data_IF_797408352792
#
_entry.id   IF_797408352792
#
_cell.length_a   1.000
_cell.length_b   1.000
_cell.length_c   1.000
_cell.angle_alpha   90.00
_cell.angle_beta   90.00
_cell.angle_gamma   90.00
#
_symmetry.space_group_name_H-M   'P 1'
#
loop_
_entity.id
_entity.type
_entity.pdbx_description
1 polymer ?
#
# COMPACT_ATOMS: atom_id res chain seq x y z
N UNK A 1 14.41 30.01 -0.30
CA UNK A 1 13.35 29.49 0.36
C UNK A 1 14.24 29.65 1.71
N UNK A 2 13.64 30.74 2.23
CA UNK A 2 13.84 31.13 3.46
C UNK A 2 13.41 30.48 4.78
N UNK A 3 12.88 29.19 4.92
CA UNK A 3 12.30 28.47 6.01
C UNK A 3 13.34 27.27 5.99
N UNK A 4 13.82 26.64 7.39
CA UNK A 4 14.41 25.52 7.73
C UNK A 4 13.76 24.23 7.32
N UNK A 5 14.68 23.25 6.88
CA UNK A 5 14.39 22.18 6.23
C UNK A 5 14.81 20.82 7.09
N UNK A 6 14.23 21.01 8.33
CA UNK A 6 14.63 19.85 9.32
C UNK A 6 14.61 18.67 8.61
N UNK A 7 16.04 17.72 8.94
CA UNK A 7 15.84 16.72 8.36
C UNK A 7 15.44 15.49 9.77
N UNK A 8 14.59 14.76 9.07
CA UNK A 8 14.48 13.70 10.69
C UNK A 8 14.20 12.38 9.42
N UNK A 9 15.07 11.31 10.21
CA UNK A 9 15.52 9.98 10.11
C UNK A 9 14.34 8.58 10.82
N UNK A 10 13.91 7.97 10.62
CA UNK A 10 13.54 6.90 10.89
C UNK A 10 14.72 5.61 11.25
N UNK A 11 14.64 5.51 12.76
CA UNK A 11 16.12 5.00 13.46
C UNK A 11 15.10 4.00 14.62
N UNK A 12 16.45 2.68 14.30
CA UNK A 12 15.75 2.35 16.13
C UNK A 12 16.36 2.82 17.37
N UNK A 13 15.75 2.81 18.39
CA UNK A 13 14.27 2.19 18.73
C UNK A 13 13.13 2.45 18.00
N UNK A 14 12.97 3.70 17.57
CA UNK A 14 11.44 3.72 17.55
C UNK A 14 11.08 3.51 16.28
N UNK A 15 9.81 2.91 16.19
CA UNK A 15 9.34 1.89 14.67
C UNK A 15 8.78 3.11 13.71
N UNK A 16 8.94 2.80 12.38
CA UNK A 16 8.02 3.75 11.75
C UNK A 16 8.09 2.82 9.90
N UNK A 17 7.75 1.40 10.50
CA UNK A 17 7.39 0.71 9.50
C UNK A 17 6.44 0.77 8.76
N UNK A 18 5.37 1.26 8.24
CA UNK A 18 4.95 2.18 6.96
C UNK A 18 5.65 3.17 6.10
N UNK A 19 5.89 3.32 6.28
CA UNK A 19 7.21 4.51 5.84
C UNK A 19 8.37 3.39 5.17
N UNK A 20 8.79 2.74 6.27
CA UNK A 20 9.80 2.10 5.86
C UNK A 20 9.52 0.90 4.42
N UNK A 21 8.37 0.51 4.80
CA UNK A 21 7.90 -0.81 4.13
C UNK A 21 7.82 0.18 2.81
N UNK A 22 6.62 1.64 2.76
CA UNK A 22 6.70 1.86 1.33
C UNK A 22 8.72 2.00 0.76
N UNK A 23 9.40 2.04 1.49
CA UNK A 23 10.62 2.50 0.74
C UNK A 23 11.11 0.97 0.20
N UNK A 24 11.24 -0.06 0.85
CA UNK A 24 11.47 -1.13 0.61
C UNK A 24 10.46 -1.63 -0.78
N UNK A 25 9.21 -1.39 -0.68
CA UNK A 25 8.31 -1.48 -1.93
C UNK A 25 8.64 -0.95 -3.01
N UNK A 26 9.37 0.03 -3.09
CA UNK A 26 9.76 1.38 -4.52
C UNK A 26 11.34 1.08 -4.91
N UNK A 27 12.04 0.54 -3.73
CA UNK A 27 13.50 0.16 -4.26
C UNK A 27 13.47 -1.19 -4.63
N UNK A 28 12.34 -2.13 -4.34
CA UNK A 28 11.95 -3.51 -4.91
C UNK A 28 11.76 -3.22 -6.47
N UNK A 29 10.31 -2.54 -6.52
CA UNK A 29 10.18 -2.49 -7.81
C UNK A 29 10.86 -1.31 -8.81
N UNK A 30 11.81 -0.49 -8.07
CA UNK A 30 12.73 0.07 -9.02
C UNK A 30 13.56 -0.58 -9.92
N UNK A 31 13.99 -1.88 -8.68
CA UNK A 31 15.18 -3.08 -8.49
C UNK A 31 15.08 -3.88 -10.16
N UNK A 32 13.56 -4.10 -10.29
CA UNK A 32 13.10 -5.09 -11.19
C UNK A 32 12.77 -4.13 -12.52
N UNK A 33 12.46 -2.83 -12.98
CA UNK A 33 12.59 -1.59 -13.51
C UNK A 33 14.27 -1.59 -14.31
N UNK A 34 15.00 -1.47 -13.63
CA UNK A 34 16.10 -1.20 -14.10
C UNK A 34 16.97 -2.48 -14.40
N UNK A 35 16.79 -3.87 -13.95
CA UNK A 35 17.34 -5.20 -14.42
C UNK A 35 17.74 -5.27 -15.54
N UNK A 36 17.26 -4.73 -16.51
CA UNK A 36 17.38 -4.76 -17.97
C UNK A 36 18.54 -3.87 -18.48
N UNK A 37 18.54 -2.22 -17.72
CA UNK A 37 19.51 -1.92 -18.16
C UNK A 37 20.75 -1.21 -17.38
N UNK A 38 20.70 -1.96 -16.19
CA UNK A 38 21.14 -1.73 -14.99
C UNK A 38 21.01 -2.20 -14.17
N UNK A 39 21.82 -3.56 -14.28
CA UNK A 39 21.45 -4.86 -13.77
C UNK A 39 22.96 -4.63 -12.13
N UNK A 40 23.70 -3.94 -11.99
CA UNK A 40 24.37 -3.79 -10.88
C UNK A 40 23.98 -2.70 -9.61
N UNK A 41 22.96 -1.66 -10.53
CA UNK A 41 22.08 -0.75 -10.07
C UNK A 41 21.32 -1.33 -9.32
N UNK A 42 20.41 -2.44 -9.96
CA UNK A 42 19.36 -2.83 -9.48
C UNK A 42 19.79 -3.70 -8.21
N UNK A 43 20.76 -4.98 -8.53
CA UNK A 43 20.82 -5.10 -6.97
C UNK A 43 21.58 -4.47 -6.08
N UNK A 44 21.91 -2.79 -6.17
CA UNK A 44 21.71 -2.40 -5.08
C UNK A 44 20.29 -1.53 -4.50
N UNK A 45 19.39 -1.66 -5.10
CA UNK A 45 18.42 -1.45 -4.71
C UNK A 45 17.72 -2.41 -3.98
N UNK A 46 18.11 -3.56 -4.72
CA UNK A 46 17.37 -4.86 -4.47
C UNK A 46 17.67 -5.06 -2.89
N UNK A 47 19.26 -5.08 -2.66
CA UNK A 47 20.11 -5.30 -1.37
C UNK A 47 19.20 -3.88 -0.13
N UNK A 48 19.19 -3.10 -0.54
CA UNK A 48 18.66 -2.16 -0.02
C UNK A 48 17.38 -2.33 0.45
N UNK A 49 16.30 -2.54 -0.63
CA UNK A 49 14.62 -2.75 -0.23
C UNK A 49 15.12 -4.06 0.67
N UNK A 50 16.01 -5.30 1.10
CA UNK A 50 15.99 -6.28 1.56
C UNK A 50 15.90 -5.73 2.96
N UNK A 51 17.18 -4.70 3.61
CA UNK A 51 17.04 -4.54 4.46
C UNK A 51 16.78 -3.34 5.00
N UNK A 52 15.43 -2.64 4.35
CA UNK A 52 14.87 -1.62 4.86
C UNK A 52 13.45 -2.62 5.29
N UNK A 53 13.05 -3.74 4.34
CA UNK A 53 11.97 -4.79 5.02
C UNK A 53 12.42 -5.43 6.32
N UNK A 54 13.37 -5.70 6.71
CA UNK A 54 14.00 -6.08 7.92
C UNK A 54 13.89 -5.29 8.57
N UNK A 55 14.04 -4.45 9.01
CA UNK A 55 13.73 -2.73 9.66
C UNK A 55 12.35 -2.91 9.79
N UNK A 56 11.73 -3.67 8.89
CA UNK A 56 9.97 -3.10 8.82
C UNK A 56 9.40 -4.62 9.88
N UNK A 57 10.15 -5.79 9.88
CA UNK A 57 9.78 -7.20 9.94
C UNK A 57 9.94 -6.80 11.75
N UNK A 58 11.33 -6.45 12.31
CA UNK A 58 11.78 -6.06 13.16
C UNK A 58 11.51 -5.05 14.29
N UNK A 59 10.87 -3.79 13.65
CA UNK A 59 10.31 -2.76 14.53
C UNK A 59 8.77 -2.02 13.66
N UNK A 60 7.62 -2.84 14.07
CA UNK A 60 6.50 -2.83 13.86
C UNK A 60 6.36 -1.38 14.63
N UNK A 61 5.30 -0.44 14.04
CA UNK A 61 4.72 0.68 14.47
C UNK A 61 4.41 1.66 13.41
N UNK A 62 3.49 2.75 13.69
CA UNK A 62 3.63 3.89 12.80
C UNK A 62 4.45 5.02 12.67
N UNK A 63 4.80 5.85 11.69
CA UNK A 63 5.36 6.90 12.00
C UNK A 63 4.62 8.04 12.66
N UNK A 64 3.31 8.01 12.71
CA UNK A 64 2.22 8.64 13.48
C UNK A 64 2.52 8.69 15.08
N UNK A 65 3.22 7.46 15.54
CA UNK A 65 3.23 6.95 17.02
C UNK A 65 5.02 7.48 16.94
N UNK A 66 5.74 7.58 16.08
CA UNK A 66 7.51 8.21 16.01
C UNK A 66 7.32 9.33 17.06
N UNK A 67 7.36 9.54 18.29
CA UNK A 67 7.37 11.32 18.67
C UNK A 67 8.76 11.41 17.63
N UNK A 68 9.63 10.88 17.26
CA UNK A 68 10.70 12.06 16.81
C UNK A 68 10.29 12.84 15.22
N UNK A 69 9.56 12.12 14.59
CA UNK A 69 9.10 12.03 13.35
C UNK A 69 7.39 13.05 12.81
N UNK A 70 6.81 12.58 14.08
CA UNK A 70 4.87 12.48 14.08
C UNK A 70 5.14 14.42 13.56
N UNK A 71 5.83 15.25 14.75
CA UNK A 71 5.96 16.80 14.20
C UNK A 71 5.99 17.40 13.68
N UNK A 72 6.74 17.13 12.68
CA UNK A 72 7.40 17.42 11.79
C UNK A 72 6.52 16.77 10.31
N UNK A 73 5.71 15.50 10.24
CA UNK A 73 5.49 15.20 9.53
C UNK A 73 3.65 15.22 9.44
N UNK A 74 2.93 14.80 10.34
CA UNK A 74 1.44 14.63 10.34
C UNK A 74 0.82 15.84 10.17
N UNK A 75 1.36 16.89 10.55
CA UNK A 75 0.79 18.76 10.11
C UNK A 75 0.37 18.44 8.37
N UNK A 76 0.84 17.28 7.55
CA UNK A 76 0.84 17.77 5.99
C UNK A 76 0.49 16.06 5.66
N UNK A 77 0.96 15.16 5.97
CA UNK A 77 0.93 13.92 6.04
C UNK A 77 0.99 13.20 7.23
N UNK A 78 -0.79 13.07 7.86
CA UNK A 78 -1.00 12.38 9.16
C UNK A 78 -1.54 11.12 8.41
N UNK A 79 -0.95 9.84 8.95
CA UNK A 79 -1.76 8.46 8.20
C UNK A 79 -3.45 8.28 9.28
N UNK A 80 -4.62 8.63 8.90
CA UNK A 80 -5.50 8.36 9.48
C UNK A 80 -6.30 6.95 8.84
N UNK A 81 -5.45 6.16 8.44
CA UNK A 81 -6.04 5.09 7.86
C UNK A 81 -5.51 3.64 9.02
N UNK A 82 -4.80 4.14 9.79
CA UNK A 82 -4.41 3.03 10.59
C UNK A 82 -3.53 2.27 10.52
N UNK A 83 -1.95 2.67 11.19
CA UNK A 83 -1.31 1.20 10.89
C UNK A 83 -1.62 0.17 12.11
N UNK A 84 -1.72 -1.47 11.35
CA UNK A 84 -2.35 -2.49 12.09
C UNK A 84 -0.94 -3.43 12.53
N UNK A 85 -1.07 -3.64 13.49
CA UNK A 85 0.02 -4.57 14.21
C UNK A 85 0.51 -6.00 13.42
N UNK A 86 -0.03 -6.43 12.71
CA UNK A 86 -0.35 -7.83 12.19
C UNK A 86 1.16 -7.86 11.30
N UNK A 87 1.87 -8.54 12.05
CA UNK A 87 3.49 -9.23 10.73
C UNK A 87 2.75 -9.41 9.10
N UNK A 88 3.37 -8.91 8.31
CA UNK A 88 3.15 -8.84 6.95
C UNK A 88 3.55 -10.50 6.93
N UNK A 89 3.75 -11.24 7.24
CA UNK A 89 3.73 -13.05 6.85
C UNK A 89 2.45 -13.50 7.49
N UNK A 90 2.43 -13.50 8.38
CA UNK A 90 0.89 -13.58 9.23
C UNK A 90 -0.03 -12.96 8.94
N UNK A 91 -0.24 -12.13 7.88
CA UNK A 91 -1.22 -11.19 7.13
C UNK A 91 -1.24 -11.78 6.14
N UNK A 92 -0.23 -12.36 5.54
CA UNK A 92 -0.44 -13.08 3.92
C UNK A 92 -1.19 -14.62 4.45
N UNK A 93 -0.95 -15.09 5.52
CA UNK A 93 -1.28 -16.57 6.19
C UNK A 93 -2.71 -16.49 6.46
N UNK A 94 -2.89 -15.94 7.38
CA UNK A 94 -4.00 -16.18 8.72
C UNK A 94 -5.01 -14.70 8.11
N UNK A 95 -5.08 -13.58 7.57
CA UNK A 95 -6.11 -12.86 7.89
C UNK A 95 -6.90 -11.96 7.11
N UNK A 96 -6.56 -12.30 6.03
CA UNK A 96 -7.15 -11.36 5.03
C UNK A 96 -8.34 -10.67 4.93
N UNK A 97 -9.04 -11.47 5.98
CA UNK A 97 -10.71 -10.80 6.72
C UNK A 97 -10.74 -10.56 7.86
N UNK A 98 -9.70 -10.41 8.75
CA UNK A 98 -9.72 -9.91 10.27
C UNK A 98 -9.58 -8.65 10.74
N UNK A 99 -8.96 -7.70 10.01
CA UNK A 99 -8.19 -6.55 10.50
C UNK A 99 -8.48 -5.36 9.60
N UNK A 100 -9.70 -5.28 9.61
CA UNK A 100 -10.49 -3.38 8.85
C UNK A 100 -10.66 -3.48 7.54
N UNK A 101 -10.63 -4.84 6.47
CA UNK A 101 -10.96 -4.99 5.49
C UNK A 101 -12.05 -4.45 4.86
N UNK A 102 -12.93 -4.04 6.00
CA UNK A 102 -14.58 -3.36 5.58
C UNK A 102 -14.31 -1.78 5.40
N UNK A 103 -13.22 -1.35 6.40
CA UNK A 103 -13.23 0.52 6.90
C UNK A 103 -12.46 1.16 5.44
N UNK A 104 -11.55 0.62 4.38
CA UNK A 104 -11.10 1.12 3.19
C UNK A 104 -11.09 -0.05 2.11
N UNK A 105 -11.86 -0.46 1.64
CA UNK A 105 -11.75 -1.71 0.61
C UNK A 105 -11.89 -0.66 -0.91
N UNK A 106 -12.23 0.67 -0.66
CA UNK A 106 -12.60 1.13 -1.97
C UNK A 106 -11.62 2.10 -1.95
N UNK A 107 -10.29 2.27 -2.01
CA UNK A 107 -9.04 3.03 -2.27
C UNK A 107 -7.91 2.27 -2.29
N UNK A 108 -7.13 2.82 -3.35
CA UNK A 108 -5.86 2.70 -3.96
C UNK A 108 -5.24 4.25 -3.72
N UNK A 109 -4.29 4.15 -2.91
CA UNK A 109 -3.58 5.27 -2.42
C UNK A 109 -1.96 5.47 -1.99
N UNK A 110 -1.88 6.64 -1.55
CA UNK A 110 -0.86 6.92 -0.85
C UNK A 110 -0.48 6.54 0.55
N UNK A 111 -1.90 6.02 1.35
CA UNK A 111 -1.67 5.80 2.58
C UNK A 111 -2.68 3.85 2.63
N UNK A 112 -3.49 3.81 1.40
CA UNK A 112 -4.02 2.20 1.24
C UNK A 112 -3.64 1.25 0.39
N UNK A 113 -2.91 0.24 0.63
CA UNK A 113 -2.54 -0.57 -0.42
C UNK A 113 -2.96 -1.92 -0.84
N UNK A 114 -4.04 -2.16 0.05
CA UNK A 114 -4.67 -3.34 0.39
C UNK A 114 -5.48 -3.80 -1.50
N UNK A 115 -5.83 -3.07 -1.84
CA UNK A 115 -6.71 -3.01 -3.35
C UNK A 115 -5.73 -3.49 -4.57
N UNK A 116 -4.42 -2.77 -4.74
CA UNK A 116 -3.48 -3.10 -5.02
C UNK A 116 -2.51 -4.23 -5.18
N UNK A 117 -2.85 -4.77 -3.42
CA UNK A 117 -2.04 -6.19 -3.23
C UNK A 117 -2.76 -7.49 -3.44
N UNK A 118 -4.28 -7.18 -3.80
CA UNK A 118 -4.92 -8.05 -3.85
C UNK A 118 -5.17 -8.13 -5.37
N UNK A 119 -4.80 -7.49 -6.14
CA UNK A 119 -4.79 -7.21 -7.90
C UNK A 119 -3.63 -7.76 -7.55
N UNK A 120 -2.11 -7.61 -7.45
CA UNK A 120 -0.57 -7.98 -7.93
C UNK A 120 -1.09 -9.64 -7.46
N UNK A 121 -1.17 -9.55 -6.25
CA UNK A 121 -1.26 -11.45 -5.84
C UNK A 121 -2.33 -12.15 -6.40
N UNK A 122 -3.54 -11.73 -7.24
CA UNK A 122 -4.55 -12.45 -7.57
C UNK A 122 -3.71 -12.91 -9.17
N UNK A 123 -2.90 -12.07 -10.09
CA UNK A 123 -2.66 -12.48 -11.00
C UNK A 123 -1.81 -13.34 -10.83
N UNK A 124 -0.37 -13.31 -9.85
CA UNK A 124 0.35 -14.42 -9.82
C UNK A 124 -0.44 -15.73 -10.01
N UNK A 125 -1.32 -15.74 -8.95
CA UNK A 125 -2.29 -17.44 -8.41
C UNK A 125 -3.28 -17.18 -9.91
N UNK A 126 -3.33 -16.58 -10.95
CA UNK A 126 -4.26 -16.71 -12.31
C UNK A 126 -2.91 -17.44 -13.36
N UNK A 127 -1.74 -16.52 -12.93
CA UNK A 127 -0.36 -16.91 -14.26
C UNK A 127 0.09 -18.38 -13.74
N UNK A 128 0.54 -18.70 -12.02
CA UNK A 128 1.50 -19.15 -11.44
C UNK A 128 0.75 -20.62 -10.87
N UNK A 129 -0.57 -21.16 -11.09
CA UNK A 129 -1.38 -22.02 -10.47
C UNK A 129 -1.31 -22.07 -8.77
N UNK A 130 -0.82 -20.60 -8.04
CA UNK A 130 -0.44 -20.58 -6.49
C UNK A 130 -1.96 -21.47 -6.02
N UNK A 131 -2.36 -22.14 -5.75
CA UNK A 131 -3.77 -22.30 -4.74
C UNK A 131 -4.18 -22.05 -3.41
N UNK A 132 -2.47 -21.89 -3.07
CA UNK A 132 -2.85 -21.44 -1.41
C UNK A 132 -3.04 -20.40 -1.23
N UNK A 133 -2.92 -18.97 -2.17
CA UNK A 133 -3.04 -18.08 -2.18
C UNK A 133 -4.32 -17.62 -2.96
N UNK A 134 -5.70 -18.34 -3.18
CA UNK A 134 -6.95 -18.15 -4.14
C UNK A 134 -7.57 -17.18 -3.17
N UNK A 135 -7.53 -16.78 -1.09
CA UNK A 135 -8.09 -16.22 -1.00
C UNK A 135 -7.89 -14.57 -1.27
N UNK A 136 -6.56 -14.25 -1.94
CA UNK A 136 -6.16 -12.90 -2.63
C UNK A 136 -7.01 -12.54 -3.59
N UNK A 137 -7.26 -14.14 -4.95
CA UNK A 137 -8.03 -13.70 -5.62
C UNK A 137 -9.71 -13.35 -5.12
N UNK A 138 -10.05 -13.98 -4.02
CA UNK A 138 -11.45 -13.51 -3.47
C UNK A 138 -11.70 -12.01 -3.51
N UNK A 139 -10.21 -11.63 -2.70
CA UNK A 139 -10.08 -10.45 -2.42
C UNK A 139 -10.55 -9.41 -3.39
N UNK A 140 -9.79 -9.67 -4.38
CA UNK A 140 -9.39 -8.49 -5.77
C UNK A 140 -11.01 -8.61 -6.46
N UNK A 141 -11.31 -9.87 -6.47
CA UNK A 141 -13.10 -10.25 -7.48
C UNK A 141 -13.72 -9.18 -6.42
N UNK A 142 -13.77 -9.17 -4.95
CA UNK A 142 -14.28 -8.32 -3.92
C UNK A 142 -14.86 -6.85 -4.12
N UNK A 143 -13.61 -6.61 -4.61
CA UNK A 143 -12.73 -5.05 -4.67
C UNK A 143 -13.29 -5.01 -5.85
N UNK A 144 -13.66 -5.10 -6.97
CA UNK A 144 -13.76 -5.44 -8.39
C UNK A 144 -15.45 -4.99 -8.14
N UNK A 145 -16.26 -5.90 -8.05
CA UNK A 145 -17.63 -6.00 -7.44
C UNK A 145 -17.80 -4.34 -6.60
N UNK A 146 -17.05 -3.54 -5.61
CA UNK A 146 -17.12 -2.61 -5.60
C UNK A 146 -17.15 -1.16 -6.34
N UNK A 147 -16.60 -1.68 -7.40
CA UNK A 147 -16.41 -0.93 -8.49
C UNK A 147 -17.57 -0.79 -9.51
N UNK A 148 -18.30 -1.91 -9.75
CA UNK A 148 -18.68 -1.91 -10.86
C UNK A 148 -20.46 -1.34 -10.16
N UNK A 149 -21.10 -0.91 -10.76
CA UNK A 149 -22.70 -0.43 -10.52
C UNK A 149 -23.57 -1.69 -10.21
N UNK A 150 -23.68 -2.26 -11.63
CA UNK A 150 -24.29 -3.88 -11.37
C UNK A 150 -24.08 -5.11 -10.67
N UNK A 151 -23.19 -5.09 -9.66
CA UNK A 151 -22.62 -5.82 -8.68
C UNK A 151 -24.29 -5.46 -7.49
N UNK A 152 -24.04 -6.68 -6.84
CA UNK A 152 -24.88 -6.82 -5.65
C UNK A 152 -23.67 -6.28 -4.42
N UNK A 153 -22.97 -5.90 -4.03
CA UNK A 153 -22.05 -5.39 -3.44
C UNK A 153 -22.44 -4.04 -3.10
N UNK A 154 -21.32 -3.25 -2.00
CA UNK A 154 -21.49 -2.10 -1.87
C UNK A 154 -20.63 -1.55 -2.57
N UNK A 155 -21.15 -0.18 -3.08
CA UNK A 155 -20.22 0.67 -4.89
C UNK A 155 -19.97 1.62 -4.11
N UNK A 156 -18.42 1.88 -5.07
CA UNK A 156 -18.34 3.25 -4.94
C UNK A 156 -19.22 4.60 -5.67
N UNK A 157 -19.32 6.04 -5.12
CA UNK A 157 -19.72 6.77 -5.97
C UNK A 157 -19.39 7.10 -7.12
N UNK A 158 -20.44 7.51 -8.15
CA UNK A 158 -20.27 7.88 -8.95
C UNK A 158 -20.89 9.24 -9.24
N UNK A 159 -20.37 10.17 -10.49
CA UNK A 159 -20.69 11.44 -11.23
C UNK A 159 -21.96 10.97 -11.70
N UNK A 160 -22.80 12.13 -12.19
CA UNK A 160 -23.57 11.96 -12.99
C UNK A 160 -22.87 11.70 -14.31
N UNK A 161 -21.80 11.92 -14.69
CA UNK A 161 -20.82 11.65 -16.27
C UNK A 161 -20.70 10.49 -16.22
N UNK A 162 -20.66 8.98 -15.50
CA UNK A 162 -19.54 8.07 -14.78
C UNK A 162 -18.29 8.14 -14.39
N UNK A 163 -17.65 9.26 -14.06
CA UNK A 163 -16.31 9.37 -13.16
C UNK A 163 -16.63 8.85 -11.60
N UNK A 164 -15.68 7.86 -11.27
CA UNK A 164 -15.53 7.34 -10.16
C UNK A 164 -15.28 8.35 -8.74
N UNK A 165 -15.98 8.66 -7.75
CA UNK A 165 -16.41 9.27 -7.07
C UNK A 165 -15.97 9.23 -5.78
N UNK A 166 -15.08 9.42 -4.94
CA UNK A 166 -14.69 8.86 -3.82
C UNK A 166 -14.82 10.46 -2.65
N UNK A 167 -15.10 10.94 -2.01
CA UNK A 167 -14.96 12.39 -1.18
C UNK A 167 -13.82 12.60 -0.44
N UNK A 168 -13.09 13.78 -0.86
CA UNK A 168 -11.67 14.18 -0.04
C UNK A 168 -11.04 14.98 -0.83
N UNK A 169 -10.09 15.29 -0.60
CA UNK A 169 -8.85 16.55 -1.03
C UNK A 169 -8.44 16.52 -2.01
N UNK A 170 -8.66 15.40 -3.10
CA UNK A 170 -7.90 14.93 -4.61
C UNK A 170 -8.78 13.90 -5.05
N UNK A 171 -10.05 13.60 -5.43
CA UNK A 171 -11.20 12.94 -6.14
C UNK A 171 -9.77 12.64 -7.58
N UNK A 172 -9.65 13.08 -8.06
CA UNK A 172 -8.65 12.57 -9.40
C UNK A 172 -7.88 11.63 -8.77
N UNK A 173 -7.26 11.52 -7.39
CA UNK A 173 -6.25 10.85 -7.56
C UNK A 173 -6.55 9.93 -7.27
N UNK A 174 -7.59 9.23 -6.68
CA UNK A 174 -8.33 8.22 -6.23
C UNK A 174 -8.72 7.73 -7.39
N UNK A 175 -9.27 8.77 -8.53
CA UNK A 175 -9.80 8.04 -9.65
C UNK A 175 -8.84 7.28 -10.60
N UNK A 176 -7.38 7.86 -10.66
CA UNK A 176 -6.75 7.07 -11.22
C UNK A 176 -6.06 6.55 -10.70
N UNK A 177 -5.90 6.11 -9.73
CA UNK A 177 -4.84 4.63 -9.15
C UNK A 177 -5.97 3.59 -8.84
N UNK A 178 -7.57 4.40 -8.86
CA UNK A 178 -8.63 2.89 -8.88
C UNK A 178 -8.45 2.32 -9.96
N UNK A 179 -8.77 3.73 -11.05
CA UNK A 179 -8.32 3.09 -12.51
C UNK A 179 -7.33 2.53 -13.27
N UNK A 180 -6.05 2.43 -12.36
CA UNK A 180 -5.27 1.89 -12.81
C UNK A 180 -4.97 0.70 -12.73
N UNK A 181 -5.95 -0.01 -11.48
CA UNK A 181 -5.66 -1.85 -11.32
C UNK A 181 -7.05 -2.47 -11.83
N UNK A 182 -8.10 -1.37 -12.71
CA UNK A 182 -8.63 -1.96 -13.42
C UNK A 182 -8.19 -2.65 -15.22
N UNK A 183 -6.92 -2.42 -15.36
CA UNK A 183 -6.24 -2.61 -16.74
C UNK A 183 -4.81 -3.33 -16.33
#
# INVERSE_FOLDING_TARGET
MDTARTVYAVDSPNPASDVAGEKAAALSASSMAFRSSDPGYADTLLRNAMKAFEFVDTYRGAYNDNANVRDGVCPFYCDFDGYQDGGYLDYIQNNGKTLGAEDNINEFGWDNKHAGLYVLISKEVLEGNMFNLESYKSSADSFMCTLIPESSSSHIEYTPAGLIYKPGGSNLQHVTSISFLLY
#
